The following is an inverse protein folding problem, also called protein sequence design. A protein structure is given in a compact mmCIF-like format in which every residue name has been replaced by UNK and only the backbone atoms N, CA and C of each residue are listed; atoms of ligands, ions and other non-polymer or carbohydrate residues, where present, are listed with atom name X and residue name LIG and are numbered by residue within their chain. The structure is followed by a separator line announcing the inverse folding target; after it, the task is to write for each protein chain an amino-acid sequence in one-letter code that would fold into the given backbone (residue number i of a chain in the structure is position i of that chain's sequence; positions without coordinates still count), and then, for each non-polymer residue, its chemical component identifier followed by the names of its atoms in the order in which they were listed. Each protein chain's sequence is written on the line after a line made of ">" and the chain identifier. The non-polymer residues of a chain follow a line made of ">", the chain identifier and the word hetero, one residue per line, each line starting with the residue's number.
data_IF_144789980968
#
_entry.id   IF_144789980968
#
_cell.length_a   1.000
_cell.length_b   1.000
_cell.length_c   1.000
_cell.angle_alpha   90.00
_cell.angle_beta   90.00
_cell.angle_gamma   90.00
#
_symmetry.space_group_name_H-M   'P 1'
#
loop_
_entity.id
_entity.type
_entity.pdbx_description
1 polymer ?
#
# COMPACT_ATOMS: atom_id res chain seq x y z
N UNK A 1 -3.85 0.35 -9.72
CA UNK A 1 -3.00 -0.18 -9.50
C UNK A 1 -2.39 -1.53 -9.94
N UNK A 2 -1.03 -2.30 -9.82
CA UNK A 2 -0.94 -3.27 -10.62
C UNK A 2 -0.63 -4.84 -9.50
N UNK A 3 -0.94 -6.27 -10.14
CA UNK A 3 -0.07 -6.80 -9.31
C UNK A 3 1.04 -7.31 -9.51
N UNK A 4 2.20 -6.20 -8.54
CA UNK A 4 3.67 -6.57 -8.61
C UNK A 4 4.28 -7.91 -8.45
N UNK A 5 3.56 -8.91 -8.60
CA UNK A 5 4.21 -9.90 -8.26
C UNK A 5 3.91 -11.11 -10.21
N UNK A 6 3.02 -9.93 -10.89
CA UNK A 6 3.55 -10.30 -12.43
C UNK A 6 3.61 -9.36 -13.53
N UNK A 7 4.12 -8.08 -12.70
CA UNK A 7 4.60 -7.43 -13.79
C UNK A 7 6.21 -7.71 -13.69
N UNK A 8 7.07 -7.47 -14.99
CA UNK A 8 8.31 -7.59 -15.16
C UNK A 8 8.63 -6.63 -14.38
N UNK A 9 10.16 -6.39 -13.83
CA UNK A 9 11.06 -5.37 -13.74
C UNK A 9 11.19 -4.18 -14.61
N UNK A 10 11.49 -4.80 -15.96
CA UNK A 10 11.59 -3.64 -17.30
C UNK A 10 10.63 -2.75 -17.49
N UNK A 11 9.26 -3.52 -17.41
CA UNK A 11 8.16 -3.08 -17.88
C UNK A 11 8.02 -1.82 -16.34
N UNK A 12 8.54 -1.60 -15.14
CA UNK A 12 8.65 -0.68 -14.63
C UNK A 12 9.89 0.65 -14.70
N UNK A 13 10.68 0.06 -15.89
CA UNK A 13 11.47 1.15 -16.06
C UNK A 13 11.64 2.47 -15.96
N UNK A 14 11.68 3.36 -15.71
CA UNK A 14 11.42 5.10 -15.60
C UNK A 14 10.11 5.49 -15.13
N UNK A 15 9.06 4.44 -14.13
CA UNK A 15 8.09 4.89 -13.68
C UNK A 15 8.51 4.89 -12.11
N UNK A 16 7.53 5.60 -11.99
CA UNK A 16 7.43 5.75 -9.98
C UNK A 16 6.51 4.86 -9.59
N UNK A 17 7.29 3.98 -8.51
CA UNK A 17 6.82 2.87 -7.66
C UNK A 17 6.63 3.39 -6.28
N UNK A 18 4.95 3.44 -5.75
CA UNK A 18 5.19 3.29 -4.68
C UNK A 18 4.43 2.19 -4.14
N UNK A 19 4.64 1.81 -2.42
CA UNK A 19 4.01 0.56 -1.64
C UNK A 19 3.54 1.17 -1.12
N UNK A 20 3.19 -0.19 0.03
CA UNK A 20 2.51 0.50 1.75
C UNK A 20 3.14 1.42 2.20
N UNK A 21 4.64 1.15 2.21
CA UNK A 21 5.26 1.64 3.25
C UNK A 21 5.55 3.35 2.68
N UNK A 22 4.71 3.73 1.12
CA UNK A 22 5.35 5.07 0.68
C UNK A 22 4.10 6.09 0.99
N UNK A 23 3.36 5.30 2.18
CA UNK A 23 1.46 6.02 2.26
C UNK A 23 1.52 6.61 4.01
N UNK A 24 3.01 6.51 4.42
CA UNK A 24 2.92 6.61 5.85
C UNK A 24 3.11 8.62 5.63
N UNK A 25 2.59 8.88 6.76
CA UNK A 25 2.91 10.55 6.95
C UNK A 25 4.73 10.50 6.89
N UNK A 26 5.20 12.05 6.73
CA UNK A 26 6.70 12.08 6.67
C UNK A 26 7.16 11.95 7.89
N UNK A 27 6.53 11.94 9.04
CA UNK A 27 7.29 11.55 10.32
C UNK A 27 7.12 10.11 10.83
N UNK A 28 6.78 9.23 9.83
CA UNK A 28 6.44 8.19 10.15
C UNK A 28 4.72 7.71 10.48
N UNK A 29 4.59 8.29 11.11
CA UNK A 29 2.85 8.17 11.44
C UNK A 29 1.75 7.38 10.01
N UNK A 30 0.86 6.74 10.79
CA UNK A 30 -0.22 6.08 10.07
C UNK A 30 -0.86 7.18 9.11
N UNK A 31 -0.61 7.02 7.39
CA UNK A 31 -1.24 7.71 6.94
C UNK A 31 -3.03 8.09 6.60
N UNK A 32 -3.73 8.05 5.96
CA UNK A 32 -5.18 8.38 5.92
C UNK A 32 -5.97 6.85 6.13
N UNK A 33 -5.55 6.34 5.14
CA UNK A 33 -6.23 5.09 4.50
C UNK A 33 -5.44 3.83 5.62
N UNK A 34 -4.16 4.03 6.16
CA UNK A 34 -3.98 2.84 6.84
C UNK A 34 -4.37 3.26 8.28
N UNK A 35 -4.35 4.41 8.62
CA UNK A 35 -5.27 4.75 9.88
C UNK A 35 -6.68 4.12 10.01
N UNK A 36 -7.43 4.69 8.69
CA UNK A 36 -8.95 4.14 8.46
C UNK A 36 -8.81 2.60 8.62
N UNK A 37 -8.25 2.16 7.99
CA UNK A 37 -8.55 0.50 8.11
C UNK A 37 -7.99 -0.12 9.09
N UNK A 38 -7.19 0.73 10.46
CA UNK A 38 -7.06 -0.01 11.82
C UNK A 38 -8.07 0.21 12.64
N UNK A 39 -9.05 1.50 12.55
CA UNK A 39 -9.72 2.32 13.15
C UNK A 39 -11.52 1.34 12.94
N UNK A 40 -11.21 1.48 11.51
CA UNK A 40 -12.50 0.48 11.18
C UNK A 40 -12.47 -0.81 11.08
N UNK A 41 -11.28 -1.88 12.07
CA UNK A 41 -11.42 -3.23 12.23
C UNK A 41 -11.28 -3.41 10.41
N UNK A 42 -10.78 -3.25 9.51
CA UNK A 42 -10.49 -3.67 8.49
C UNK A 42 -9.12 -4.06 7.97
N UNK A 43 -8.61 -5.13 8.80
CA UNK A 43 -7.52 -6.14 9.59
C UNK A 43 -7.64 -7.04 10.38
N UNK A 44 -7.64 -8.14 10.31
CA UNK A 44 -7.57 -9.38 11.00
C UNK A 44 -5.79 -9.72 11.08
N UNK A 45 -5.30 -10.76 10.33
CA UNK A 45 -3.81 -11.08 10.40
C UNK A 45 -2.81 -10.50 9.85
N UNK A 46 -3.69 -9.12 9.01
CA UNK A 46 -3.03 -8.41 8.21
C UNK A 46 -2.21 -8.48 6.96
N UNK A 47 -2.36 -9.95 6.77
CA UNK A 47 -1.40 -9.68 5.53
C UNK A 47 -2.12 -9.17 3.78
N UNK A 48 -3.28 -9.12 3.97
CA UNK A 48 -3.95 -9.16 2.84
C UNK A 48 -4.07 -7.10 2.78
N UNK A 49 -3.78 -6.49 4.25
CA UNK A 49 -3.60 -5.15 4.76
C UNK A 49 -3.10 -4.37 3.78
N UNK A 50 -1.79 -4.37 3.28
CA UNK A 50 -1.15 -3.52 1.97
C UNK A 50 -1.50 -3.46 0.64
N UNK A 51 -2.08 -4.87 0.21
CA UNK A 51 -2.69 -4.91 -1.08
C UNK A 51 -4.08 -3.91 -0.83
N UNK A 52 -5.06 -4.13 0.14
CA UNK A 52 -5.73 -3.40 0.44
C UNK A 52 -5.69 -1.79 0.28
N UNK A 53 -5.12 -1.76 1.29
CA UNK A 53 -4.39 0.23 1.34
C UNK A 53 -4.07 0.43 -0.33
N UNK A 54 -3.30 -0.33 -0.88
CA UNK A 54 -2.65 0.13 -1.92
C UNK A 54 -3.70 -0.08 -3.25
N UNK A 55 -5.08 -1.10 -3.19
CA UNK A 55 -5.90 -0.58 -4.22
C UNK A 55 -6.79 0.20 -3.79
N UNK A 56 -7.11 1.02 -2.72
CA UNK A 56 -8.00 1.89 -2.11
C UNK A 56 -7.27 3.32 -2.32
N UNK A 57 -5.79 3.64 -2.70
CA UNK A 57 -5.29 4.61 -2.39
C UNK A 57 -4.94 5.70 -4.07
#
# INVERSE_FOLDING_TARGET
>A
SVKSCAMLALEADGAEVATIEGMADADGSLGVLQKAFQEHHGLQCGYCTPGMVMSAA
#
